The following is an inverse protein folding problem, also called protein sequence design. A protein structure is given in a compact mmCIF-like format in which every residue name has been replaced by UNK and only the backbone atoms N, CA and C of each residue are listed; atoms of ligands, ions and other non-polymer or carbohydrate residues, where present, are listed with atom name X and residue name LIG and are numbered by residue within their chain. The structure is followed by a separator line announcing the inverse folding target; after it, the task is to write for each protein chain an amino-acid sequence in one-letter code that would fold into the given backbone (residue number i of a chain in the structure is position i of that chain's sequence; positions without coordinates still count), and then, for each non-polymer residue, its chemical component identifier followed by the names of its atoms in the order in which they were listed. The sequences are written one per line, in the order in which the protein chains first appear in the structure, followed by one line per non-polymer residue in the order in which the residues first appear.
data_IF_643370484314
#
_entry.id   IF_643370484314
#
_cell.length_a   1.000
_cell.length_b   1.000
_cell.length_c   1.000
_cell.angle_alpha   90.00
_cell.angle_beta   90.00
_cell.angle_gamma   90.00
#
_symmetry.space_group_name_H-M   'P 1'
#
loop_
_entity.id
_entity.type
_entity.pdbx_description
1 polymer ?
#
# COMPACT_ATOMS: atom_id res chain seq x y z
N UNK A 1 7.58 -1.00 6.12
CA UNK A 1 9.41 -1.60 6.46
C UNK A 1 9.52 -0.22 5.60
N UNK A 2 11.29 -0.26 5.53
CA UNK A 2 12.16 0.72 5.52
C UNK A 2 12.15 0.27 3.90
N UNK A 3 11.41 0.94 2.68
CA UNK A 3 11.40 0.02 1.59
C UNK A 3 12.05 0.65 0.48
N UNK A 4 12.35 1.92 0.55
CA UNK A 4 13.31 2.77 -0.11
C UNK A 4 14.66 2.55 0.16
N UNK A 5 15.34 2.20 -0.92
CA UNK A 5 17.04 2.12 -0.65
C UNK A 5 17.98 2.31 -1.92
N UNK A 6 18.99 3.55 -1.33
CA UNK A 6 19.71 4.16 -2.51
C UNK A 6 20.93 3.07 -2.80
N UNK A 7 21.49 3.10 -4.13
CA UNK A 7 22.63 2.48 -4.29
C UNK A 7 23.55 2.99 -5.54
N UNK A 8 24.41 2.08 -6.09
CA UNK A 8 25.01 2.38 -7.27
C UNK A 8 24.95 1.03 -8.21
N UNK A 9 25.50 1.57 -9.18
CA UNK A 9 25.46 0.25 -10.00
C UNK A 9 27.12 -0.29 -10.74
N UNK A 10 27.08 -1.45 -10.44
CA UNK A 10 28.65 -2.06 -10.62
C UNK A 10 29.73 -1.33 -11.64
N UNK A 11 28.82 -1.49 -12.81
CA UNK A 11 29.96 -0.61 -13.90
C UNK A 11 30.25 1.02 -14.16
N UNK A 12 29.30 1.48 -13.61
CA UNK A 12 29.47 2.73 -13.95
C UNK A 12 29.55 4.10 -12.44
N UNK A 13 29.35 3.03 -11.38
CA UNK A 13 28.74 3.90 -10.13
C UNK A 13 27.80 4.93 -10.37
N UNK A 14 26.73 4.80 -10.85
CA UNK A 14 25.58 5.36 -11.54
C UNK A 14 24.65 5.22 -10.12
N UNK A 15 24.19 6.40 -9.21
CA UNK A 15 23.21 6.61 -8.09
C UNK A 15 21.97 5.81 -8.92
N UNK A 16 21.88 5.45 -8.01
CA UNK A 16 19.92 4.37 -8.05
C UNK A 16 19.65 4.41 -7.36
N UNK A 17 17.98 4.39 -7.78
CA UNK A 17 16.82 4.07 -6.20
C UNK A 17 16.33 2.43 -6.31
N UNK A 18 15.90 2.41 -5.16
CA UNK A 18 15.73 0.58 -5.86
C UNK A 18 14.41 0.80 -4.76
N UNK A 19 13.49 0.71 -4.62
CA UNK A 19 12.08 0.56 -4.12
C UNK A 19 11.74 -0.88 -3.81
N UNK A 20 11.77 -1.47 -2.98
CA UNK A 20 11.23 -2.89 -2.97
C UNK A 20 9.65 -2.77 -2.19
N UNK A 21 9.06 -3.74 -3.52
CA UNK A 21 7.58 -3.87 -3.27
C UNK A 21 7.09 -5.30 -2.46
N UNK A 22 7.55 -6.20 -2.87
CA UNK A 22 7.17 -7.67 -2.34
C UNK A 22 8.42 -8.74 -2.20
N UNK A 23 8.35 -9.42 -1.28
CA UNK A 23 9.42 -10.67 -1.60
C UNK A 23 8.73 -11.75 -2.03
N UNK A 24 9.10 -12.12 -3.69
CA UNK A 24 8.54 -13.29 -4.22
C UNK A 24 9.35 -14.65 -3.89
N UNK A 25 10.25 -14.79 -3.43
CA UNK A 25 10.35 -15.74 -2.50
C UNK A 25 11.79 -15.99 -1.62
N UNK A 26 11.37 -16.21 -0.16
CA UNK A 26 12.51 -16.20 0.86
C UNK A 26 13.93 -16.55 0.86
N UNK A 27 13.79 -17.60 0.56
CA UNK A 27 14.53 -18.48 0.26
C UNK A 27 15.85 -18.12 -0.21
N UNK A 28 15.39 -17.74 -1.40
CA UNK A 28 16.32 -17.04 -2.57
C UNK A 28 16.49 -15.65 -2.47
N UNK A 29 16.22 -14.95 -1.11
CA UNK A 29 16.11 -13.78 -1.36
C UNK A 29 15.63 -12.26 -2.84
N UNK A 30 14.43 -13.40 -3.22
CA UNK A 30 14.17 -12.57 -4.61
C UNK A 30 12.65 -11.69 -4.51
N UNK A 31 12.89 -10.84 -4.97
CA UNK A 31 12.07 -9.02 -4.76
C UNK A 31 11.46 -9.06 -5.88
N UNK A 32 10.79 -8.72 -6.11
CA UNK A 32 9.61 -7.67 -7.30
C UNK A 32 10.13 -6.03 -6.71
N UNK A 33 10.42 -5.40 -7.51
CA UNK A 33 10.97 -4.03 -6.95
C UNK A 33 10.70 -2.58 -7.87
N UNK A 34 10.31 -1.73 -7.91
CA UNK A 34 10.69 -0.35 -8.80
C UNK A 34 11.87 0.29 -8.45
N UNK A 35 12.22 -0.08 -9.67
CA UNK A 35 13.81 0.79 -9.90
C UNK A 35 13.74 2.16 -10.72
N UNK A 36 15.06 3.57 -10.31
CA UNK A 36 15.26 4.57 -10.92
C UNK A 36 16.54 4.83 -11.09
N UNK A 37 17.47 5.50 -12.19
CA UNK A 37 16.54 5.55 -13.46
C UNK A 37 16.49 4.08 -14.42
N UNK A 38 14.99 3.27 -14.86
CA UNK A 38 14.82 2.42 -15.31
C UNK A 38 15.51 1.88 -16.54
N UNK A 39 15.53 3.01 -17.06
CA UNK A 39 16.48 2.96 -18.83
C UNK A 39 17.55 2.40 -18.33
N UNK A 40 18.78 2.57 -16.84
CA UNK A 40 20.10 2.17 -16.91
C UNK A 40 20.19 1.01 -15.93
N UNK A 41 18.98 0.39 -15.56
CA UNK A 41 18.97 -0.77 -14.95
C UNK A 41 18.73 -2.15 -15.17
N UNK A 42 19.17 -2.86 -16.09
CA UNK A 42 18.90 -4.07 -16.94
C UNK A 42 19.34 -5.35 -16.24
N UNK A 43 18.40 -6.52 -17.03
CA UNK A 43 18.49 -8.19 -16.08
C UNK A 43 20.46 -8.47 -16.75
N UNK A 44 20.57 -9.12 -15.41
CA UNK A 44 22.35 -9.01 -15.73
C UNK A 44 23.10 -7.96 -14.64
N UNK A 45 22.16 -7.13 -14.00
CA UNK A 45 23.40 -5.29 -13.88
C UNK A 45 23.44 -5.95 -11.98
N UNK A 46 24.15 -5.98 -11.59
CA UNK A 46 24.71 -5.80 -10.79
C UNK A 46 24.57 -4.35 -9.47
N UNK A 47 23.32 -4.34 -8.30
CA UNK A 47 23.45 -3.23 -7.55
C UNK A 47 24.20 -3.31 -6.68
N UNK A 48 24.73 -2.28 -5.86
CA UNK A 48 25.77 -1.98 -4.51
C UNK A 48 25.11 -0.97 -3.36
N UNK A 49 24.52 -1.34 -2.41
CA UNK A 49 24.08 -0.70 -1.56
C UNK A 49 24.96 -1.02 -0.48
N UNK A 50 24.51 0.54 0.60
CA UNK A 50 25.86 0.94 1.75
C UNK A 50 26.81 1.72 0.86
N UNK A 51 27.88 1.97 1.99
CA UNK A 51 28.71 2.65 1.61
C UNK A 51 30.40 1.84 1.43
N UNK A 52 30.03 0.70 1.98
CA UNK A 52 31.29 -0.60 1.52
C UNK A 52 30.41 -1.70 0.86
N UNK A 53 29.72 -1.55 0.00
CA UNK A 53 29.02 -2.64 -0.69
C UNK A 53 28.63 -3.93 0.31
N UNK A 54 27.70 -3.42 1.22
CA UNK A 54 27.49 -4.14 2.49
C UNK A 54 26.33 -5.19 1.58
N UNK A 55 25.46 -4.47 1.02
CA UNK A 55 24.75 -5.67 0.53
C UNK A 55 24.43 -5.46 -0.86
N UNK A 56 24.35 -6.46 -2.09
CA UNK A 56 25.04 -6.74 -3.14
C UNK A 56 23.07 -7.66 -3.74
N UNK A 57 22.92 -7.20 -5.02
CA UNK A 57 21.42 -7.43 -5.61
C UNK A 57 21.83 -7.57 -7.04
N UNK A 58 21.35 -8.53 -7.89
CA UNK A 58 21.36 -8.82 -8.84
C UNK A 58 20.23 -8.95 -9.75
N UNK A 59 19.97 -8.25 -10.81
CA UNK A 59 18.82 -7.59 -11.39
C UNK A 59 18.37 -9.45 -12.23
N UNK A 60 17.51 -10.14 -12.04
CA UNK A 60 16.45 -10.96 -12.78
C UNK A 60 16.02 -11.25 -13.87
N UNK A 61 15.12 -10.07 -13.96
CA UNK A 61 14.11 -9.91 -14.50
C UNK A 61 13.33 -8.10 -14.99
N UNK A 62 12.80 -8.09 -15.99
CA UNK A 62 11.82 -6.93 -16.07
C UNK A 62 10.77 -7.08 -16.62
N UNK A 63 10.12 -6.64 -15.17
CA UNK A 63 8.17 -7.07 -14.80
C UNK A 63 7.65 -5.86 -15.65
N UNK A 64 7.95 -4.69 -15.56
CA UNK A 64 7.44 -3.49 -16.17
C UNK A 64 8.31 -2.63 -16.54
N UNK A 65 7.59 -1.79 -17.39
CA UNK A 65 8.66 -0.51 -17.50
C UNK A 65 9.89 0.06 -16.68
N UNK A 66 9.30 0.14 -15.67
CA UNK A 66 10.30 0.47 -14.18
C UNK A 66 10.28 -0.74 -12.60
N UNK A 67 9.36 -1.95 -13.09
CA UNK A 67 9.67 -2.85 -12.01
C UNK A 67 10.79 -3.88 -12.57
N UNK A 68 11.39 -4.45 -12.24
CA UNK A 68 12.47 -5.53 -12.16
C UNK A 68 12.18 -6.59 -10.88
N UNK A 69 12.58 -7.67 -10.97
CA UNK A 69 12.77 -9.02 -9.96
C UNK A 69 14.29 -9.00 -10.31
N UNK A 70 14.56 -8.32 -8.71
CA UNK A 70 16.05 -8.54 -7.80
C UNK A 70 16.18 -10.03 -6.90
N UNK A 71 17.64 -10.29 -6.97
CA UNK A 71 17.88 -11.34 -5.83
C UNK A 71 18.88 -10.74 -5.30
N UNK A 72 19.05 -10.69 -3.69
CA UNK A 72 19.46 -10.52 -2.89
C UNK A 72 20.71 -11.43 -2.68
N UNK A 73 22.26 -10.91 -3.07
CA UNK A 73 23.15 -12.03 -3.10
C UNK A 73 23.34 -12.16 -1.47
N UNK A 74 23.29 -12.88 -0.57
CA UNK A 74 23.32 -12.67 1.05
C UNK A 74 23.50 -14.43 1.32
N UNK A 75 24.72 -14.46 1.90
CA UNK A 75 24.99 -15.78 2.54
C UNK A 75 24.83 -15.68 3.72
N UNK A 76 24.27 -14.51 4.81
CA UNK A 76 24.03 -14.94 6.22
C UNK A 76 22.66 -15.28 6.46
N UNK A 77 21.87 -15.51 7.73
CA UNK A 77 20.90 -15.66 7.90
C UNK A 77 19.59 -15.03 7.74
N UNK A 78 18.62 -14.93 7.89
CA UNK A 78 17.26 -14.19 7.79
C UNK A 78 17.07 -13.01 8.11
N UNK A 79 17.85 -13.54 9.43
CA UNK A 79 17.40 -12.39 10.82
C UNK A 79 19.01 -11.30 10.09
N UNK A 80 19.54 -11.59 10.27
CA UNK A 80 20.37 -10.98 9.58
C UNK A 80 20.56 -9.99 8.37
N UNK A 81 19.68 -10.69 7.49
CA UNK A 81 19.45 -10.06 5.88
C UNK A 81 18.20 -9.08 6.10
N UNK A 82 17.22 -9.17 7.13
CA UNK A 82 16.36 -8.11 7.61
C UNK A 82 16.71 -6.46 8.08
N UNK A 83 17.77 -7.08 8.95
CA UNK A 83 18.40 -6.57 10.03
C UNK A 83 19.55 -5.34 8.99
N UNK A 84 19.94 -6.07 7.82
CA UNK A 84 20.54 -5.00 6.71
C UNK A 84 19.47 -4.11 5.86
N UNK A 85 18.25 -4.34 5.28
CA UNK A 85 17.54 -3.83 4.87
C UNK A 85 16.94 -2.87 5.84
N UNK A 86 16.92 -3.09 7.21
CA UNK A 86 16.18 -2.18 7.90
C UNK A 86 17.25 -0.93 8.33
N UNK A 87 19.03 -1.18 8.35
CA UNK A 87 19.92 -0.40 8.30
C UNK A 87 20.17 0.57 7.18
N UNK A 88 19.90 0.13 5.20
CA UNK A 88 20.53 0.74 4.18
C UNK A 88 19.21 1.73 3.63
N UNK A 89 18.06 0.90 4.53
CA UNK A 89 16.47 1.58 4.09
C UNK A 89 15.93 2.40 4.32
N UNK A 90 15.11 3.52 3.90
CA UNK A 90 14.97 4.36 4.16
C UNK A 90 13.08 4.14 3.89
N UNK A 91 12.30 4.99 4.98
CA UNK A 91 11.04 5.18 5.42
C UNK A 91 10.25 5.74 4.07
N UNK A 92 9.46 4.87 3.11
CA UNK A 92 9.47 5.77 1.76
C UNK A 92 8.00 6.71 2.00
N UNK A 93 8.61 8.20 2.27
CA UNK A 93 7.91 9.08 2.44
C UNK A 93 7.27 9.83 0.95
N UNK A 94 5.84 10.07 0.77
CA UNK A 94 5.64 10.69 -0.09
C UNK A 94 6.10 11.48 -0.78
N UNK A 95 5.72 11.52 -2.21
CA UNK A 95 6.50 12.93 -2.57
C UNK A 95 6.24 14.26 -2.71
N UNK A 96 5.24 13.99 -1.97
CA UNK A 96 4.72 15.95 -2.11
C UNK A 96 5.28 15.99 -0.29
N UNK A 97 5.94 15.25 0.27
CA UNK A 97 6.55 15.51 1.62
C UNK A 97 8.28 15.77 1.12
N UNK A 98 8.45 16.77 0.70
CA UNK A 98 9.96 17.91 0.45
C UNK A 98 11.01 17.86 1.12
N UNK A 99 11.01 16.64 2.31
CA UNK A 99 12.17 16.54 2.91
C UNK A 99 12.63 15.12 3.37
N UNK A 100 13.61 14.64 3.82
CA UNK A 100 14.29 13.20 3.67
C UNK A 100 13.51 12.66 5.34
N UNK A 101 13.77 11.59 5.24
CA UNK A 101 12.81 11.22 5.99
C UNK A 101 13.92 11.17 7.34
N UNK A 102 13.31 11.43 8.79
CA UNK A 102 14.31 11.41 10.25
C UNK A 102 13.74 9.74 10.86
N UNK A 103 14.47 9.54 11.85
CA UNK A 103 14.14 8.70 12.63
C UNK A 103 12.87 8.17 13.28
N UNK A 104 11.85 9.74 13.36
CA UNK A 104 10.38 9.62 13.81
C UNK A 104 9.26 9.20 12.78
N UNK A 105 9.83 9.32 11.60
CA UNK A 105 9.22 8.96 10.70
C UNK A 105 8.86 7.19 10.61
N UNK A 106 9.88 6.70 10.93
CA UNK A 106 9.68 5.23 11.25
C UNK A 106 7.89 4.89 11.78
N UNK A 107 8.18 5.75 13.38
CA UNK A 107 6.40 5.74 14.10
C UNK A 107 5.52 5.78 13.52
N UNK A 108 5.66 7.52 13.07
CA UNK A 108 4.82 8.66 12.73
C UNK A 108 4.28 8.66 11.50
N UNK A 109 4.64 7.63 10.28
CA UNK A 109 4.41 7.44 9.59
C UNK A 109 3.67 5.88 9.21
N UNK A 110 3.42 5.30 9.97
CA UNK A 110 2.85 4.40 10.50
C UNK A 110 1.11 4.10 11.37
N UNK A 111 0.51 3.10 10.91
CA UNK A 111 -0.45 3.23 12.08
C UNK A 111 -0.12 2.51 13.24
N UNK A 112 -0.54 3.00 14.08
CA UNK A 112 -0.39 2.53 15.90
C UNK A 112 -1.18 0.76 15.45
N UNK A 113 -1.87 0.02 14.66
CA UNK A 113 -2.00 -0.65 14.47
C UNK A 113 -1.99 -1.47 13.78
N UNK A 114 -0.83 -1.32 12.95
CA UNK A 114 0.43 -2.19 11.68
C UNK A 114 1.09 -3.28 12.60
N UNK A 115 0.32 -4.64 11.87
CA UNK A 115 0.94 -6.11 12.66
C UNK A 115 1.76 -7.07 11.81
N UNK A 116 1.11 -6.64 10.50
CA UNK A 116 2.21 -7.26 9.15
C UNK A 116 2.59 -6.68 8.19
N UNK A 117 3.77 -6.78 7.78
CA UNK A 117 4.64 -6.02 7.20
C UNK A 117 4.89 -6.91 5.98
N UNK A 118 4.46 -6.12 5.26
CA UNK A 118 4.59 -5.81 3.46
C UNK A 118 3.95 -4.82 2.82
N UNK A 119 3.45 -3.70 3.34
CA UNK A 119 3.35 -3.00 2.75
C UNK A 119 4.35 -1.81 2.29
N UNK A 120 4.03 -1.19 1.48
CA UNK A 120 4.83 0.04 0.53
C UNK A 120 4.70 1.64 0.87
N UNK A 121 3.46 1.39 1.10
CA UNK A 121 2.97 3.27 1.43
C UNK A 121 1.83 2.84 2.76
N UNK A 122 1.85 3.49 3.61
CA UNK A 122 1.21 3.97 4.61
C UNK A 122 -0.30 3.88 4.61
N UNK A 123 -1.58 3.42 4.90
CA UNK A 123 -2.90 3.72 5.23
C UNK A 123 -3.32 5.08 6.07
N UNK A 124 -2.80 6.05 5.11
CA UNK A 124 -2.94 7.09 5.63
C UNK A 124 -3.96 7.57 6.48
N UNK A 125 -5.12 7.47 6.02
CA UNK A 125 -6.52 7.55 7.17
C UNK A 125 -6.13 6.76 8.10
N UNK A 126 -5.56 5.61 8.18
CA UNK A 126 -5.57 5.65 10.00
C UNK A 126 -4.53 6.21 10.47
N UNK A 127 -4.07 6.85 10.03
CA UNK A 127 -2.71 7.75 10.81
C UNK A 127 -3.38 8.81 11.72
N UNK A 128 -4.60 8.97 11.02
CA UNK A 128 -5.42 9.95 12.41
C UNK A 128 -6.25 9.21 13.58
N UNK A 129 -6.23 8.08 13.37
CA UNK A 129 -6.52 7.28 14.81
C UNK A 129 -4.90 6.87 15.77
N UNK A 130 -5.09 7.67 17.06
CA UNK A 130 -4.32 7.27 17.47
C UNK A 130 -5.04 6.18 18.95
N UNK A 131 -3.91 5.42 19.81
CA UNK A 131 -4.67 4.50 20.71
C UNK A 131 -5.38 5.15 21.46
N UNK A 132 -5.24 6.18 21.92
CA UNK A 132 -6.27 7.12 22.82
C UNK A 132 -7.68 6.96 22.03
N UNK A 133 -7.85 7.52 20.83
CA UNK A 133 -8.92 7.82 20.26
C UNK A 133 -9.81 6.15 19.65
N UNK A 134 -8.82 5.23 19.62
CA UNK A 134 -9.62 3.82 19.76
C UNK A 134 -9.90 3.60 21.12
N UNK A 135 -9.57 4.06 22.03
CA UNK A 135 -9.73 3.73 23.61
C UNK A 135 -11.17 4.10 23.80
N UNK A 136 -11.37 5.37 23.49
CA UNK A 136 -12.00 6.35 23.48
C UNK A 136 -13.57 5.74 22.98
N UNK A 137 -13.20 5.61 21.51
CA UNK A 137 -14.26 4.91 20.83
C UNK A 137 -14.70 3.63 21.11
N UNK A 138 -14.09 2.79 21.13
CA UNK A 138 -14.41 0.81 22.00
C UNK A 138 -15.62 1.53 23.62
N UNK A 139 -15.31 2.38 24.22
CA UNK A 139 -15.49 2.58 25.82
C UNK A 139 -17.30 3.32 25.11
N UNK A 140 -17.12 4.32 23.85
CA UNK A 140 -18.42 4.48 23.29
C UNK A 140 -19.21 3.64 22.53
N UNK A 141 -18.77 2.32 22.87
CA UNK A 141 -19.39 0.90 21.84
C UNK A 141 -19.45 0.99 20.68
N UNK A 142 -18.20 1.54 20.06
CA UNK A 142 -17.94 1.57 18.54
C UNK A 142 -16.83 0.04 18.38
N UNK A 143 -16.99 -0.85 17.47
CA UNK A 143 -16.42 -1.50 16.98
C UNK A 143 -15.34 -1.55 15.87
N UNK A 144 -14.03 -2.31 16.42
CA UNK A 144 -13.44 -2.34 15.10
C UNK A 144 -12.97 -3.77 14.63
N UNK A 145 -12.87 -3.72 13.32
CA UNK A 145 -12.53 -5.05 12.76
C UNK A 145 -11.71 -4.57 11.59
N UNK A 146 -10.53 -5.61 11.48
CA UNK A 146 -9.11 -5.07 11.00
C UNK A 146 -8.74 -6.21 9.85
N UNK A 147 -8.36 -5.39 8.72
CA UNK A 147 -8.07 -6.19 7.92
C UNK A 147 -6.71 -5.99 7.45
N UNK A 148 -5.61 -6.77 6.43
CA UNK A 148 -4.08 -6.61 6.40
C UNK A 148 -4.55 -6.24 4.53
N UNK A 149 -3.68 -5.24 4.66
CA UNK A 149 -3.52 -4.58 3.17
C UNK A 149 -2.18 -4.34 2.70
N UNK A 150 -1.22 -5.15 1.71
CA UNK A 150 -0.56 -4.82 1.05
C UNK A 150 -0.17 -3.64 -0.08
N UNK A 151 -0.14 -2.42 0.71
CA UNK A 151 -0.56 -1.44 -0.33
C UNK A 151 0.77 -1.31 -1.26
N UNK A 152 0.91 -1.23 -2.78
CA UNK A 152 1.76 -1.25 -3.53
C UNK A 152 1.96 0.31 -3.86
N UNK A 153 2.85 0.96 -4.84
CA UNK A 153 2.95 2.02 -5.43
C UNK A 153 2.08 2.20 -6.49
N UNK A 154 1.34 1.56 -7.43
CA UNK A 154 0.33 1.56 -8.08
C UNK A 154 -0.75 2.37 -7.78
N UNK A 155 -1.63 2.30 -6.87
CA UNK A 155 -2.24 3.28 -6.11
C UNK A 155 -1.71 4.98 -6.57
N UNK A 156 -0.69 4.98 -6.32
CA UNK A 156 -0.42 6.41 -6.79
C UNK A 156 0.08 6.93 -8.24
N UNK A 157 -0.35 5.38 -9.09
CA UNK A 157 0.14 6.26 -10.47
C UNK A 157 -1.09 7.05 -10.91
N UNK A 158 -1.07 7.95 -12.03
CA UNK A 158 -1.95 9.08 -12.74
C UNK A 158 -2.78 7.84 -13.64
N UNK A 159 -3.92 8.03 -13.75
CA UNK A 159 -4.43 7.74 -14.59
C UNK A 159 -4.62 8.10 -15.77
N UNK A 160 -4.14 7.61 -16.92
CA UNK A 160 -4.08 8.06 -18.60
C UNK A 160 -4.78 7.95 -19.20
N UNK A 161 -5.45 7.19 -19.23
CA UNK A 161 -6.77 6.83 -20.27
C UNK A 161 -8.01 7.78 -19.98
N UNK A 162 -8.61 8.18 -20.96
CA UNK A 162 -9.42 9.00 -21.03
C UNK A 162 -11.16 8.59 -20.27
N UNK A 163 -11.29 6.81 -21.01
CA UNK A 163 -12.13 5.60 -20.74
C UNK A 163 -11.66 5.26 -19.90
N UNK A 164 -12.18 5.48 -18.46
CA UNK A 164 -12.26 4.69 -17.00
C UNK A 164 -12.14 3.07 -17.28
N UNK A 165 -12.46 2.53 -17.93
CA UNK A 165 -12.96 0.82 -17.82
C UNK A 165 -11.83 0.49 -18.90
N UNK A 166 -11.17 1.25 -19.19
CA UNK A 166 -9.78 1.05 -19.91
C UNK A 166 -8.64 0.95 -18.70
N UNK A 167 -9.06 1.33 -17.66
CA UNK A 167 -7.73 1.17 -16.65
C UNK A 167 -7.56 0.45 -16.10
N UNK A 168 -6.43 -0.05 -16.03
CA UNK A 168 -6.13 -1.17 -15.19
C UNK A 168 -5.15 -1.22 -14.01
N UNK A 169 -5.98 -1.28 -13.10
CA UNK A 169 -5.36 -1.50 -11.37
C UNK A 169 -4.31 -2.17 -11.44
N UNK A 170 -2.58 -2.00 -10.64
CA UNK A 170 -1.71 -3.09 -9.78
C UNK A 170 -3.21 -3.45 -9.00
N UNK A 171 -2.57 -4.87 -9.18
CA UNK A 171 -2.65 -5.88 -8.05
C UNK A 171 -2.02 -5.21 -6.80
N UNK A 172 -2.93 -5.32 -5.43
CA UNK A 172 -2.74 -5.37 -4.33
C UNK A 172 -3.10 -6.76 -3.51
N UNK A 173 -2.16 -7.28 -2.39
CA UNK A 173 -2.41 -8.15 -1.41
C UNK A 173 -3.50 -7.54 -0.47
N UNK A 174 -4.49 -8.69 -0.25
CA UNK A 174 -5.57 -8.47 1.06
C UNK A 174 -5.73 -9.47 1.80
N UNK A 175 -5.75 -9.58 3.17
CA UNK A 175 -6.78 -10.19 4.22
C UNK A 175 -7.51 -10.00 4.84
N UNK A 176 -8.44 -10.60 5.08
CA UNK A 176 -9.57 -10.24 5.70
C UNK A 176 -10.25 -11.48 6.70
N UNK A 177 -9.81 -11.40 7.58
CA UNK A 177 -10.29 -12.80 8.46
C UNK A 177 -11.92 -12.76 9.07
N UNK A 178 -12.28 -14.22 9.28
CA UNK A 178 -13.20 -14.58 9.79
C UNK A 178 -14.05 -13.93 10.86
N UNK A 179 -12.86 -13.53 11.90
CA UNK A 179 -13.35 -13.10 13.28
C UNK A 179 -13.57 -11.05 12.42
N UNK A 180 -13.26 -10.38 11.60
CA UNK A 180 -13.18 -9.61 11.38
C UNK A 180 -14.95 -9.25 9.97
N UNK A 181 -15.10 -10.48 9.61
CA UNK A 181 -16.12 -10.85 8.75
C UNK A 181 -17.43 -10.63 9.88
N UNK A 182 -17.06 -11.38 10.99
CA UNK A 182 -17.98 -11.43 11.82
C UNK A 182 -18.52 -10.67 12.83
N UNK A 183 -17.68 -9.54 12.90
CA UNK A 183 -18.08 -8.09 13.98
C UNK A 183 -18.83 -7.30 12.72
N UNK A 184 -18.38 -7.16 11.70
CA UNK A 184 -19.03 -6.36 10.32
C UNK A 184 -20.42 -6.78 9.93
N UNK A 185 -20.44 -7.95 9.45
CA UNK A 185 -21.92 -9.02 9.34
C UNK A 185 -22.77 -8.22 10.27
N UNK A 186 -22.35 -9.01 11.55
CA UNK A 186 -23.18 -8.89 12.92
C UNK A 186 -23.26 -7.14 13.07
N UNK A 187 -22.72 -6.40 12.97
CA UNK A 187 -23.19 -4.68 12.78
C UNK A 187 -24.73 -4.36 12.11
N UNK A 188 -23.88 -5.00 10.51
CA UNK A 188 -24.84 -4.82 9.88
C UNK A 188 -26.11 -5.07 9.59
N UNK A 189 -26.50 -6.19 9.84
CA UNK A 189 -28.02 -7.66 10.16
C UNK A 189 -28.17 -7.06 11.71
N UNK A 190 -27.76 -6.10 12.27
CA UNK A 190 -28.27 -5.14 13.31
C UNK A 190 -28.51 -3.95 13.53
N UNK A 191 -28.66 -3.39 11.60
CA UNK A 191 -29.10 -2.09 11.44
C UNK A 191 -27.98 -1.15 11.82
N UNK A 192 -26.80 -1.50 12.21
CA UNK A 192 -25.65 -0.25 12.45
C UNK A 192 -24.85 0.01 10.87
N UNK A 193 -23.93 1.13 11.46
CA UNK A 193 -23.48 1.60 10.00
C UNK A 193 -21.92 0.80 10.33
N UNK A 194 -21.56 0.62 8.93
CA UNK A 194 -19.99 0.22 9.01
C UNK A 194 -19.63 1.32 8.17
N UNK A 195 -18.43 1.57 8.90
CA UNK A 195 -17.34 2.95 8.40
C UNK A 195 -15.95 2.58 7.49
N UNK A 196 -15.57 2.01 6.70
CA UNK A 196 -14.55 1.99 6.04
C UNK A 196 -13.27 3.20 6.54
N UNK A 197 -11.76 2.69 6.95
CA UNK A 197 -11.25 3.89 6.83
C UNK A 197 -9.85 3.44 6.13
N UNK A 198 -9.81 4.42 5.13
CA UNK A 198 -9.22 4.38 3.98
C UNK A 198 -9.86 3.97 2.58
N UNK A 199 -9.42 4.19 1.40
CA UNK A 199 -9.67 3.84 0.20
C UNK A 199 -9.03 1.83 0.07
N UNK A 200 -7.82 1.68 0.30
CA UNK A 200 -8.06 0.25 0.28
C UNK A 200 -8.75 -0.75 1.16
N UNK A 201 -8.58 -0.30 2.80
CA UNK A 201 -10.08 -0.81 3.25
C UNK A 201 -11.46 -1.08 2.15
N UNK A 202 -12.02 0.00 2.03
CA UNK A 202 -12.73 -0.17 0.85
C UNK A 202 -13.20 -0.99 -0.20
N UNK A 203 -12.10 -0.76 -0.64
CA UNK A 203 -11.72 -1.94 -2.10
C UNK A 203 -11.57 -3.41 -1.86
N UNK A 204 -10.80 -3.14 -0.41
CA UNK A 204 -10.60 -4.71 -0.05
C UNK A 204 -12.25 -5.40 0.39
N UNK A 205 -12.91 -4.62 1.18
CA UNK A 205 -14.31 -5.42 1.05
C UNK A 205 -15.15 -5.65 0.15
N UNK A 206 -14.86 -4.43 -1.27
CA UNK A 206 -15.55 -4.30 -2.24
C UNK A 206 -15.60 -5.78 -2.73
N UNK A 207 -14.25 -6.07 -2.72
CA UNK A 207 -13.66 -7.36 -3.40
C UNK A 207 -14.00 -8.71 -2.59
N UNK A 208 -14.92 -8.74 -1.61
CA UNK A 208 -14.64 -10.18 -0.71
C UNK A 208 -16.23 -9.87 0.06
N UNK A 209 -17.26 -9.66 -0.84
CA UNK A 209 -18.74 -10.19 -0.17
C UNK A 209 -19.67 -11.10 -0.81
N UNK A 210 -20.33 -11.76 -0.65
CA UNK A 210 -21.48 -12.54 -0.36
C UNK A 210 -22.62 -11.91 -1.80
N UNK A 211 -23.77 -12.67 -2.21
CA UNK A 211 -24.37 -12.00 -2.95
C UNK A 211 -25.91 -11.31 -1.75
N UNK A 212 -25.56 -11.90 -1.00
CA UNK A 212 -26.17 -11.53 0.29
C UNK A 212 -25.97 -10.32 0.61
N UNK A 213 -25.09 -9.41 0.33
CA UNK A 213 -23.94 -8.24 0.70
C UNK A 213 -23.69 -8.40 2.29
N UNK A 214 -22.74 -9.48 2.06
CA UNK A 214 -22.63 -9.90 3.69
C UNK A 214 -20.91 -9.96 3.34
N UNK A 215 -19.72 -9.34 4.29
CA UNK A 215 -18.18 -9.66 4.10
C UNK A 215 -18.30 -10.66 4.24
N UNK A 216 -17.09 -11.22 3.32
CA UNK A 216 -16.70 -12.90 3.49
C UNK A 216 -15.48 -13.15 3.97
N UNK A 217 -14.94 -14.35 4.21
CA UNK A 217 -13.21 -14.38 4.40
C UNK A 217 -12.52 -14.71 3.13
N UNK A 218 -11.48 -13.92 3.28
CA UNK A 218 -11.11 -13.88 1.96
C UNK A 218 -9.40 -13.58 2.07
N UNK A 219 -8.33 -14.21 1.11
CA UNK A 219 -7.26 -13.81 1.35
C UNK A 219 -6.59 -14.33 -0.49
N UNK A 220 -5.85 -12.99 -0.80
CA UNK A 220 -5.96 -12.69 -2.29
C UNK A 220 -4.87 -11.86 -3.03
N UNK A 221 -5.55 -11.39 -4.11
CA UNK A 221 -4.99 -10.03 -4.81
C UNK A 221 -6.33 -9.73 -5.37
N UNK A 222 -6.11 -8.35 -4.88
CA UNK A 222 -7.56 -7.47 -5.47
C UNK A 222 -6.87 -6.72 -6.89
N UNK A 223 -7.41 -6.48 -8.04
CA UNK A 223 -7.42 -5.37 -9.04
C UNK A 223 -8.84 -4.54 -9.16
N UNK A 224 -9.41 -4.45 -8.35
CA UNK A 224 -11.05 -3.99 -8.14
C UNK A 224 -10.57 -2.34 -8.44
N UNK A 225 -11.23 -2.11 -9.80
CA UNK A 225 -11.24 -0.71 -9.58
C UNK A 225 -12.49 -0.18 -9.92
N UNK A 226 -12.50 0.97 -8.52
CA UNK A 226 -14.01 1.48 -8.30
C UNK A 226 -14.30 2.64 -8.89
N UNK A 227 -15.34 2.96 -9.65
CA UNK A 227 -15.12 4.14 -10.10
C UNK A 227 -16.77 4.42 -10.86
N UNK A 228 -17.01 5.55 -10.66
CA UNK A 228 -18.54 5.85 -11.14
C UNK A 228 -19.27 5.26 -11.87
N UNK A 229 -20.19 5.06 -12.73
CA UNK A 229 -21.20 4.96 -11.60
C UNK A 229 -20.75 3.67 -10.62
N UNK A 230 -21.10 3.41 -9.29
CA UNK A 230 -20.61 2.12 -8.04
C UNK A 230 -21.42 1.96 -7.19
N UNK A 231 -21.99 0.88 -7.18
CA UNK A 231 -23.40 0.56 -5.98
C UNK A 231 -22.27 -0.25 -4.89
N UNK A 232 -22.03 0.51 -3.54
CA UNK A 232 -21.45 -0.06 -2.71
C UNK A 232 -22.39 -0.88 -1.68
N UNK A 233 -21.56 -2.19 -1.57
CA UNK A 233 -22.28 -3.19 -0.85
C UNK A 233 -22.17 -3.49 0.54
N UNK A 234 -21.34 -2.91 1.05
CA UNK A 234 -20.34 -3.09 2.77
C UNK A 234 -20.45 -1.82 3.45
N UNK A 235 -19.69 -1.09 2.85
CA UNK A 235 -19.89 0.30 3.80
C UNK A 235 -20.91 1.40 3.69
N UNK A 236 -21.47 2.17 4.62
CA UNK A 236 -22.08 3.01 4.91
C UNK A 236 -21.12 4.51 4.59
N UNK A 237 -20.23 4.41 5.36
CA UNK A 237 -19.48 5.81 5.28
C UNK A 237 -17.99 5.61 5.17
N UNK A 238 -16.96 6.86 5.04
CA UNK A 238 -15.70 6.20 4.55
C UNK A 238 -14.87 7.43 4.66
N UNK A 239 -14.16 7.14 5.65
CA UNK A 239 -12.93 8.10 6.40
C UNK A 239 -11.76 7.95 5.27
N UNK A 240 -11.26 9.09 5.12
CA UNK A 240 -10.19 9.16 4.23
C UNK A 240 -9.28 10.38 3.78
N UNK A 241 -8.16 10.52 3.18
CA UNK A 241 -7.36 12.17 2.82
C UNK A 241 -8.26 12.32 1.53
N UNK A 242 -7.35 13.80 1.38
CA UNK A 242 -7.27 14.19 0.13
C UNK A 242 -6.55 13.38 -0.55
N UNK A 243 -6.80 13.50 -2.09
CA UNK A 243 -5.78 12.69 -2.90
C UNK A 243 -5.32 13.83 -4.50
N UNK A 244 -4.63 13.46 -4.58
CA UNK A 244 -4.00 14.02 -6.09
C UNK A 244 -4.89 13.53 -7.25
N UNK A 245 -5.03 15.06 -8.10
CA UNK A 245 -5.71 14.47 -9.29
C UNK A 245 -5.13 13.49 -10.11
N UNK A 246 -6.49 12.96 -10.99
CA UNK A 246 -6.06 12.29 -11.86
C UNK A 246 -5.98 10.20 -11.25
N UNK A 247 -6.13 10.11 -9.85
CA UNK A 247 -5.76 9.14 -8.82
C UNK A 247 -6.99 8.25 -8.97
N UNK A 248 -6.80 7.02 -8.93
CA UNK A 248 -8.05 5.88 -8.75
C UNK A 248 -8.31 6.20 -7.05
N UNK A 249 -7.90 6.87 -6.21
CA UNK A 249 -8.34 6.94 -4.75
C UNK A 249 -9.21 8.34 -4.75
N UNK A 250 -9.32 9.50 -5.41
CA UNK A 250 -10.21 10.26 -5.95
C UNK A 250 -11.44 9.94 -6.87
N UNK A 251 -11.28 9.18 -7.79
CA UNK A 251 -12.10 8.55 -8.95
C UNK A 251 -13.20 7.71 -7.40
N UNK A 252 -12.57 6.86 -6.52
CA UNK A 252 -13.53 5.79 -5.70
C UNK A 252 -13.97 7.31 -4.74
N UNK A 253 -13.41 8.17 -4.78
CA UNK A 253 -13.97 9.04 -3.40
C UNK A 253 -15.20 9.60 -4.35
N UNK A 254 -14.99 9.90 -5.35
CA UNK A 254 -16.15 10.41 -5.97
C UNK A 254 -17.06 9.50 -6.49
N UNK A 255 -16.39 7.93 -6.74
CA UNK A 255 -17.64 7.20 -6.68
C UNK A 255 -18.58 6.89 -5.11
N UNK A 256 -18.34 7.38 -4.38
CA UNK A 256 -18.80 7.23 -3.12
C UNK A 256 -20.05 8.61 -2.96
N UNK A 257 -19.37 9.64 -2.93
CA UNK A 257 -19.80 10.68 -2.25
C UNK A 257 -20.43 11.73 -3.25
N UNK A 258 -20.27 11.43 -4.31
CA UNK A 258 -20.88 12.20 -5.76
C UNK A 258 -19.60 12.93 -6.14
N UNK A 259 -19.60 13.56 -7.38
CA UNK A 259 -17.99 14.17 -8.02
C UNK A 259 -18.61 15.46 -7.47
N UNK A 260 -19.94 15.89 -7.43
CA UNK A 260 -20.55 17.70 -7.01
C UNK A 260 -19.93 18.02 -5.68
N UNK A 261 -20.09 17.06 -4.87
CA UNK A 261 -19.67 17.04 -3.47
C UNK A 261 -18.45 17.30 -2.97
N UNK A 262 -17.68 16.29 -4.17
CA UNK A 262 -16.31 15.97 -3.73
C UNK A 262 -15.24 17.59 -3.98
N UNK A 263 -16.10 18.08 -5.50
CA UNK A 263 -14.77 19.06 -5.97
C UNK A 263 -15.58 20.12 -5.14
N UNK A 264 -16.82 20.58 -4.03
CA UNK A 264 -17.04 22.01 -3.71
C UNK A 264 -16.40 21.34 -2.08
N UNK A 265 -16.06 20.40 -1.52
CA UNK A 265 -15.28 20.06 -0.35
C UNK A 265 -13.52 20.03 -0.95
N UNK A 266 -13.16 19.84 -1.55
CA UNK A 266 -11.96 20.32 -2.53
C UNK A 266 -11.73 21.31 -2.41
N UNK A 267 -12.81 22.57 -3.13
CA UNK A 267 -12.54 24.03 -3.39
C UNK A 267 -12.27 24.58 -2.13
N UNK A 268 -12.82 24.12 -1.13
CA UNK A 268 -13.37 24.98 0.37
C UNK A 268 -11.54 24.52 1.23
N UNK A 269 -10.97 23.07 0.74
CA UNK A 269 -9.99 22.86 1.61
C UNK A 269 -8.70 23.30 1.00
#
# INVERSE_FOLDING_TARGET
FPARMYGRKEKTGAKIEVFLLRELNKANKLWDVIVDPARKIRVGNKLYFGESDELVAEVIDNTTSRGRTIRFLWDGTDEEFRGMLEILGETPLPKYIKRKPDEEDKERYQTVYAKHEGAVAAPTAGLHFSQELIKRLEIKGIRFAEATLHTGLGTFRPIEVEDLSKHKMDAEYYRIEETACNIVNKAKESGHRICSIGTTTMRAMESSFTAQKLLKPSEGWTNHFIHPPYNFNIADSLVTNFHLPKTSLLIMACAFAGYDLMMEAYKKA
#
